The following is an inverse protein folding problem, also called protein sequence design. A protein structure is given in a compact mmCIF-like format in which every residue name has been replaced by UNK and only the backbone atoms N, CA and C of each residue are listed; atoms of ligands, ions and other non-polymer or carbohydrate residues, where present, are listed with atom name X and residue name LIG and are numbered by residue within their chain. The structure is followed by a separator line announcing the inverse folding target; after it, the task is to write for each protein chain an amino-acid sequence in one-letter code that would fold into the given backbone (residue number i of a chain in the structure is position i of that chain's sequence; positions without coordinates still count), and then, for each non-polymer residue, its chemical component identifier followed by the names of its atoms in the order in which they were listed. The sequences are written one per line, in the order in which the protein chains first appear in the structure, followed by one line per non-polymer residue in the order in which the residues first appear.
data_IF_045843784924
#
_entry.id   IF_045843784924
#
_cell.length_a   1.000
_cell.length_b   1.000
_cell.length_c   1.000
_cell.angle_alpha   90.00
_cell.angle_beta   90.00
_cell.angle_gamma   90.00
#
_symmetry.space_group_name_H-M   'P 1'
#
loop_
_entity.id
_entity.type
_entity.pdbx_description
1 polymer ?
#
# COMPACT_ATOMS: atom_id res chain seq x y z
N UNK A 1 13.20 78.13 -7.41
CA UNK A 1 12.76 77.90 -6.09
C UNK A 1 12.42 76.34 -5.72
N UNK A 2 12.85 74.99 -5.76
CA UNK A 2 13.26 73.77 -4.83
C UNK A 2 11.53 73.80 -3.86
N UNK A 3 11.76 72.33 -4.48
CA UNK A 3 10.90 71.60 -3.15
C UNK A 3 9.47 71.20 -3.53
N UNK A 4 8.85 70.20 -2.93
CA UNK A 4 9.53 68.56 -2.52
C UNK A 4 8.52 67.41 -3.10
N UNK A 5 9.29 66.91 -3.97
CA UNK A 5 8.74 64.82 -3.56
C UNK A 5 8.37 64.78 -2.10
N UNK A 6 7.67 63.98 -1.86
CA UNK A 6 8.29 62.43 -1.00
C UNK A 6 6.49 61.67 -1.19
N UNK A 7 6.87 60.50 -1.87
CA UNK A 7 6.08 59.08 -1.37
C UNK A 7 5.91 58.76 0.16
N UNK A 8 4.73 58.87 0.64
CA UNK A 8 4.67 57.74 1.70
C UNK A 8 4.40 56.23 1.13
N UNK A 9 5.16 55.71 0.83
CA UNK A 9 5.33 54.52 0.85
C UNK A 9 5.28 54.03 2.16
N UNK A 10 4.04 53.46 3.51
CA UNK A 10 4.31 52.68 4.43
C UNK A 10 4.80 51.45 4.45
N UNK A 11 6.19 51.04 4.41
CA UNK A 11 6.87 49.70 4.71
C UNK A 11 6.11 49.20 5.88
N UNK A 12 4.78 48.14 5.57
CA UNK A 12 4.15 47.19 6.47
C UNK A 12 5.88 46.02 6.86
N UNK A 13 6.12 46.28 8.03
CA UNK A 13 7.33 45.51 8.02
C UNK A 13 6.32 43.92 8.84
N UNK A 14 6.44 42.97 8.25
CA UNK A 14 5.51 41.88 8.67
C UNK A 14 6.73 41.22 9.95
N UNK A 15 6.25 41.19 11.06
CA UNK A 15 6.87 40.91 12.12
C UNK A 15 7.32 39.47 12.06
N UNK A 16 8.47 39.04 11.88
CA UNK A 16 9.28 37.61 12.28
C UNK A 16 8.11 36.72 13.14
N UNK A 17 7.64 35.55 12.37
CA UNK A 17 7.16 34.87 13.30
C UNK A 17 7.61 34.04 14.35
N UNK A 18 7.25 34.39 15.38
CA UNK A 18 7.56 33.64 16.81
C UNK A 18 7.93 32.46 16.72
N UNK A 19 8.73 32.02 17.49
CA UNK A 19 9.39 30.17 18.03
C UNK A 19 8.43 29.39 17.59
N UNK A 20 7.02 29.75 18.78
CA UNK A 20 6.01 29.17 19.17
C UNK A 20 5.21 29.13 18.08
N UNK A 21 4.91 30.21 17.21
CA UNK A 21 4.46 30.11 16.10
C UNK A 21 4.61 29.16 14.46
N UNK A 22 6.10 28.93 14.58
CA UNK A 22 6.91 27.79 13.61
C UNK A 22 6.49 26.64 14.42
N UNK A 23 6.72 26.33 15.48
CA UNK A 23 6.67 24.94 16.27
C UNK A 23 4.89 24.81 15.65
N UNK A 24 4.07 25.43 16.09
CA UNK A 24 2.46 25.22 15.97
C UNK A 24 1.96 24.90 14.62
N UNK A 25 2.87 25.95 13.61
CA UNK A 25 2.66 25.44 11.99
C UNK A 25 3.74 24.50 11.73
N UNK A 26 4.67 24.02 12.22
CA UNK A 26 5.01 22.24 11.84
C UNK A 26 4.12 21.30 12.90
N UNK A 27 3.58 21.60 13.78
CA UNK A 27 2.99 20.44 14.44
C UNK A 27 1.89 20.24 14.07
N UNK A 28 0.94 21.64 13.22
CA UNK A 28 -0.29 21.52 12.70
C UNK A 28 0.05 20.81 11.14
N UNK A 29 1.32 21.15 10.15
CA UNK A 29 1.83 20.56 9.36
C UNK A 29 1.88 18.39 9.49
N UNK A 30 2.72 18.57 10.33
CA UNK A 30 2.86 17.09 10.72
C UNK A 30 1.30 16.33 11.26
N UNK A 31 0.76 17.20 12.11
CA UNK A 31 -1.09 16.37 12.04
C UNK A 31 -1.42 16.11 10.38
N UNK A 32 -1.95 17.31 9.65
CA UNK A 32 -2.27 17.21 8.59
C UNK A 32 -1.29 15.85 7.56
N UNK A 33 -0.40 15.35 7.74
CA UNK A 33 0.11 14.36 7.33
C UNK A 33 -0.22 13.26 7.98
N UNK A 34 -0.88 12.97 9.17
CA UNK A 34 -1.22 11.91 9.68
C UNK A 34 -3.18 11.58 9.26
N UNK A 35 -4.00 12.47 8.90
CA UNK A 35 -5.44 12.50 9.19
C UNK A 35 -6.07 12.19 7.38
N UNK A 36 -5.23 12.51 6.26
CA UNK A 36 -5.54 12.52 5.22
C UNK A 36 -5.36 11.28 4.15
N UNK A 37 -4.41 10.23 4.64
CA UNK A 37 -4.26 9.64 3.90
C UNK A 37 -4.20 7.71 4.74
N UNK A 38 -5.01 7.39 5.50
CA UNK A 38 -4.94 6.09 6.01
C UNK A 38 -5.84 5.13 5.46
N UNK A 39 -5.77 3.79 5.93
CA UNK A 39 -6.54 2.84 5.05
C UNK A 39 -8.40 3.65 5.07
N UNK A 40 -8.63 3.28 3.44
CA UNK A 40 -10.11 3.02 3.45
C UNK A 40 -11.11 2.09 4.37
N UNK A 41 -10.21 1.06 4.29
CA UNK A 41 -11.15 -0.20 5.45
C UNK A 41 -10.33 -0.84 6.69
N UNK A 42 -11.85 -1.22 7.30
CA UNK A 42 -11.08 -1.56 8.69
C UNK A 42 -10.15 -2.91 8.71
N UNK A 43 -9.02 -2.74 9.27
CA UNK A 43 -8.16 -4.12 9.26
C UNK A 43 -8.55 -4.40 10.40
N UNK A 44 -9.18 -5.63 10.55
CA UNK A 44 -10.50 -6.30 11.24
C UNK A 44 -9.22 -6.15 12.98
N UNK A 45 -9.58 -5.73 14.12
CA UNK A 45 -8.37 -5.70 15.93
C UNK A 45 -8.63 -6.80 16.00
N UNK A 46 -7.68 -7.39 16.34
CA UNK A 46 -7.33 -9.39 16.91
C UNK A 46 -8.67 -8.95 17.56
N UNK A 47 -9.59 -10.03 17.76
CA UNK A 47 -10.48 -10.64 18.33
C UNK A 47 -9.69 -11.69 18.71
N UNK A 48 -9.44 -11.43 20.21
CA UNK A 48 -8.75 -12.72 20.90
C UNK A 48 -8.33 -13.92 20.38
N UNK A 49 -7.65 -14.31 19.53
CA UNK A 49 -6.93 -15.73 19.64
C UNK A 49 -5.39 -15.65 20.22
N UNK A 50 -5.18 -15.85 20.84
CA UNK A 50 -4.27 -16.72 21.16
C UNK A 50 -3.49 -17.75 20.37
N UNK A 51 -2.21 -16.97 20.25
CA UNK A 51 -0.82 -17.80 19.15
C UNK A 51 -1.59 -18.29 17.94
N UNK A 52 -1.14 -17.37 16.96
CA UNK A 52 -0.88 -18.18 15.39
C UNK A 52 -1.08 -19.77 15.43
N UNK A 53 -2.42 -20.60 14.75
CA UNK A 53 -2.14 -22.04 14.80
C UNK A 53 -0.79 -22.08 14.29
N UNK A 54 -0.32 -23.34 14.83
CA UNK A 54 1.23 -23.78 14.69
C UNK A 54 1.22 -24.25 13.07
N UNK A 55 2.48 -24.09 12.62
CA UNK A 55 2.60 -24.55 10.70
C UNK A 55 1.82 -26.10 11.01
N UNK A 56 1.26 -26.05 10.21
CA UNK A 56 0.94 -27.86 10.19
C UNK A 56 1.92 -28.40 10.59
N UNK A 57 2.08 -29.26 11.26
CA UNK A 57 2.77 -30.23 11.91
C UNK A 57 2.98 -31.27 10.70
N UNK A 58 4.14 -31.38 10.15
CA UNK A 58 4.41 -31.63 8.80
C UNK A 58 4.12 -30.68 7.66
N UNK A 59 5.57 -29.72 7.14
CA UNK A 59 5.17 -29.17 6.04
C UNK A 59 4.80 -29.72 4.80
N UNK A 60 3.98 -29.04 4.52
CA UNK A 60 2.90 -29.27 2.63
C UNK A 60 4.51 -29.68 2.04
N UNK A 61 4.38 -31.03 2.07
CA UNK A 61 5.16 -31.83 0.77
C UNK A 61 5.21 -30.37 -0.18
N UNK A 62 6.70 -30.43 -0.21
CA UNK A 62 7.17 -29.73 -1.88
C UNK A 62 6.37 -30.28 -2.51
N UNK A 63 5.08 -29.74 -3.43
CA UNK A 63 4.81 -30.20 -4.55
C UNK A 63 5.50 -30.14 -5.93
N UNK A 64 5.41 -31.16 -6.77
CA UNK A 64 5.60 -30.55 -8.25
C UNK A 64 6.00 -28.72 -8.54
N UNK A 65 6.91 -28.46 -9.17
CA UNK A 65 7.36 -26.63 -9.01
C UNK A 65 5.80 -26.43 -10.12
N UNK A 66 5.08 -25.28 -9.80
CA UNK A 66 3.88 -25.18 -10.49
C UNK A 66 4.58 -24.28 -11.73
N UNK A 67 3.24 -25.50 -12.63
CA UNK A 67 3.69 -24.72 -14.32
C UNK A 67 2.53 -23.47 -15.00
N UNK A 68 3.29 -22.74 -15.78
CA UNK A 68 2.18 -21.90 -15.95
C UNK A 68 0.67 -22.23 -16.32
N UNK A 69 0.59 -23.41 -16.71
CA UNK A 69 -0.92 -23.77 -16.70
C UNK A 69 -1.41 -23.52 -15.04
N UNK A 70 -0.80 -23.87 -13.85
CA UNK A 70 -1.74 -23.68 -12.98
C UNK A 70 -2.26 -21.92 -13.09
N UNK A 71 -0.86 -21.39 -13.18
CA UNK A 71 -1.09 -20.10 -13.49
C UNK A 71 -2.10 -19.80 -13.70
N UNK A 72 -2.34 -19.77 -15.14
CA UNK A 72 -3.55 -19.48 -16.14
C UNK A 72 -4.38 -20.19 -15.06
N UNK A 73 -5.30 -20.94 -14.87
CA UNK A 73 -6.16 -21.50 -14.03
C UNK A 73 -6.56 -20.78 -12.95
N UNK A 74 -5.74 -20.41 -12.07
CA UNK A 74 -5.93 -19.45 -10.86
C UNK A 74 -6.12 -17.82 -11.58
N UNK A 75 -5.21 -17.40 -12.49
CA UNK A 75 -5.90 -15.96 -12.89
C UNK A 75 -6.85 -15.78 -13.32
N UNK A 76 -7.59 -16.98 -14.30
CA UNK A 76 -8.93 -16.86 -14.79
C UNK A 76 -9.97 -16.85 -13.72
N UNK A 77 -9.88 -17.62 -12.60
CA UNK A 77 -10.53 -17.31 -11.38
C UNK A 77 -10.44 -16.32 -10.49
N UNK A 78 -9.39 -15.95 -10.45
CA UNK A 78 -9.69 -14.31 -9.39
C UNK A 78 -9.91 -13.19 -10.54
N UNK A 79 -9.15 -12.84 -11.29
CA UNK A 79 -9.59 -11.65 -12.28
C UNK A 79 -10.79 -11.11 -12.28
N UNK A 80 -11.66 -11.96 -12.79
CA UNK A 80 -13.15 -11.53 -12.85
C UNK A 80 -13.78 -10.73 -11.94
N UNK A 81 -13.76 -11.98 -10.71
CA UNK A 81 -13.58 -11.29 -9.42
C UNK A 81 -13.30 -10.02 -8.80
N UNK A 82 -11.75 -10.25 -8.83
CA UNK A 82 -11.03 -8.68 -8.70
C UNK A 82 -11.76 -7.47 -9.18
N UNK A 83 -11.70 -7.32 -10.37
CA UNK A 83 -12.73 -6.70 -11.16
C UNK A 83 -14.04 -6.34 -11.02
N UNK A 84 -14.51 -6.96 -10.92
CA UNK A 84 -16.19 -7.53 -9.90
C UNK A 84 -15.99 -6.40 -8.81
N UNK A 85 -14.66 -6.93 -7.88
CA UNK A 85 -14.47 -6.26 -6.62
C UNK A 85 -14.50 -5.02 -6.86
N UNK A 86 -13.78 -4.53 -7.65
CA UNK A 86 -13.12 -2.72 -8.36
C UNK A 86 -14.25 -2.06 -8.76
N UNK A 87 -15.35 -2.82 -9.48
CA UNK A 87 -16.76 -1.80 -9.87
C UNK A 87 -17.20 -1.80 -8.85
N UNK A 88 -17.63 -2.68 -7.83
CA UNK A 88 -18.63 -2.54 -6.59
C UNK A 88 -17.70 -1.31 -5.61
N UNK A 89 -17.18 -1.38 -5.29
CA UNK A 89 -15.86 -0.26 -4.71
C UNK A 89 -16.54 1.24 -5.34
N UNK A 90 -16.11 1.40 -6.68
CA UNK A 90 -15.93 2.22 -7.47
C UNK A 90 -16.44 2.86 -8.54
N UNK A 91 -18.12 2.31 -8.36
CA UNK A 91 -19.28 2.80 -9.63
C UNK A 91 -18.86 4.06 -10.29
N UNK A 92 -18.50 4.59 -9.98
CA UNK A 92 -18.22 6.15 -10.75
C UNK A 92 -17.06 6.21 -11.66
N UNK A 93 -15.72 4.79 -11.30
CA UNK A 93 -14.22 4.45 -12.00
C UNK A 93 -14.96 4.78 -13.39
N UNK A 94 -13.57 4.89 -14.37
CA UNK A 94 -13.99 4.80 -16.16
C UNK A 94 -13.72 3.10 -15.62
N UNK A 95 -14.38 2.17 -17.09
CA UNK A 95 -14.23 1.23 -17.03
C UNK A 95 -12.74 0.30 -17.14
N UNK A 96 -11.57 1.14 -18.03
CA UNK A 96 -10.41 0.72 -17.59
C UNK A 96 -9.48 1.05 -16.39
N UNK A 97 -9.65 1.54 -15.36
CA UNK A 97 -9.84 1.52 -13.87
C UNK A 97 -9.39 0.38 -12.96
N UNK A 98 -10.91 -0.71 -13.85
CA UNK A 98 -11.06 -2.05 -13.25
C UNK A 98 -10.82 -3.25 -14.02
N UNK A 99 -10.26 -2.96 -15.39
CA UNK A 99 -9.92 -4.04 -16.14
C UNK A 99 -8.49 -3.98 -15.85
N UNK A 100 -8.22 -6.13 -15.50
CA UNK A 100 -7.02 -5.94 -14.68
C UNK A 100 -6.15 -6.85 -15.87
N UNK A 101 -5.29 -6.30 -16.28
CA UNK A 101 -4.49 -7.01 -16.68
C UNK A 101 -3.27 -7.93 -15.73
N UNK A 102 -3.31 -9.28 -15.95
CA UNK A 102 -2.46 -10.58 -15.11
C UNK A 102 -1.52 -11.19 -15.91
N UNK A 103 -0.78 -10.97 -15.31
CA UNK A 103 0.52 -11.68 -16.51
C UNK A 103 1.59 -12.41 -16.14
N UNK A 104 2.07 -13.28 -16.30
CA UNK A 104 3.57 -14.52 -15.83
C UNK A 104 4.45 -13.89 -15.94
N UNK A 105 5.54 -13.42 -15.72
CA UNK A 105 6.67 -12.67 -16.20
C UNK A 105 7.57 -13.89 -16.01
N UNK A 106 8.12 -13.93 -17.74
CA UNK A 106 9.45 -15.42 -17.63
C UNK A 106 11.03 -14.89 -17.88
N UNK A 107 11.08 -13.39 -17.41
CA UNK A 107 12.34 -12.93 -17.32
C UNK A 107 13.14 -13.92 -16.16
N UNK A 108 14.59 -14.42 -16.78
CA UNK A 108 14.74 -15.35 -16.04
C UNK A 108 16.06 -14.36 -14.97
N UNK A 109 15.97 -13.17 -14.99
CA UNK A 109 16.69 -12.23 -14.19
C UNK A 109 15.55 -11.45 -12.99
N UNK A 110 14.39 -11.61 -13.35
CA UNK A 110 13.84 -11.39 -12.05
C UNK A 110 13.53 -12.00 -10.69
N UNK A 111 13.66 -11.61 -9.58
CA UNK A 111 13.52 -12.23 -8.47
C UNK A 111 12.09 -12.98 -8.08
N UNK A 112 12.34 -13.85 -7.13
CA UNK A 112 10.51 -14.29 -6.70
C UNK A 112 9.91 -13.79 -5.95
N UNK A 113 9.48 -12.66 -7.27
CA UNK A 113 8.58 -11.34 -6.28
C UNK A 113 7.09 -11.21 -6.88
N UNK A 114 6.03 -10.74 -6.82
CA UNK A 114 4.69 -9.89 -7.59
C UNK A 114 4.84 -8.64 -7.22
N UNK A 115 3.65 -7.87 -8.28
CA UNK A 115 3.50 -6.44 -8.02
C UNK A 115 2.51 -6.09 -8.64
N UNK A 116 1.92 -5.12 -8.70
CA UNK A 116 1.27 -4.17 -9.65
C UNK A 116 1.61 -3.02 -10.11
N UNK A 117 1.20 -2.53 -11.10
CA UNK A 117 1.31 -1.09 -11.95
C UNK A 117 0.02 -0.80 -12.55
N UNK A 118 0.49 -0.05 -14.08
CA UNK A 118 -0.25 0.34 -14.96
C UNK A 118 0.51 0.81 -15.84
N UNK A 119 -0.12 -0.11 -17.26
CA UNK A 119 0.28 0.51 -18.85
C UNK A 119 -0.24 1.96 -18.88
N UNK A 120 0.68 2.26 -20.36
CA UNK A 120 0.87 3.39 -21.10
C UNK A 120 -0.76 4.20 -20.73
N UNK A 121 -1.47 3.29 -21.39
CA UNK A 121 -2.73 2.93 -20.94
C UNK A 121 -3.35 3.59 -19.50
N UNK A 122 -3.16 3.25 -18.76
CA UNK A 122 -3.48 3.58 -17.19
C UNK A 122 -4.34 2.28 -16.79
N UNK A 123 -4.39 1.24 -17.68
CA UNK A 123 -4.97 0.29 -17.15
C UNK A 123 -4.02 -0.83 -16.33
N UNK A 124 -4.88 -1.05 -14.95
CA UNK A 124 -4.25 -2.21 -14.05
C UNK A 124 -3.26 -3.24 -14.41
N UNK A 125 -1.89 -3.28 -13.94
CA UNK A 125 -1.01 -4.36 -14.28
C UNK A 125 -1.00 -5.43 -13.68
N UNK A 126 -0.90 -6.89 -13.00
CA UNK A 126 -0.54 -7.70 -12.33
C UNK A 126 0.66 -8.43 -12.46
N UNK A 127 1.50 -8.40 -12.05
CA UNK A 127 2.97 -9.06 -12.49
C UNK A 127 3.03 -10.59 -11.31
N UNK A 128 2.91 -11.66 -11.65
CA UNK A 128 4.30 -12.75 -10.75
C UNK A 128 5.35 -12.76 -12.05
N UNK A 129 6.51 -13.23 -11.10
CA UNK A 129 7.32 -14.27 -11.60
C UNK A 129 7.00 -15.56 -11.60
N UNK A 130 7.87 -15.64 -13.24
CA UNK A 130 8.02 -17.62 -12.90
C UNK A 130 8.82 -18.07 -11.71
N UNK A 131 10.16 -16.89 -11.40
CA UNK A 131 10.34 -17.82 -10.10
C UNK A 131 9.61 -17.56 -8.70
N UNK A 132 8.67 -16.98 -8.13
CA UNK A 132 8.06 -16.79 -7.76
C UNK A 132 6.71 -18.10 -7.89
N UNK A 133 6.22 -17.97 -8.82
CA UNK A 133 5.25 -19.37 -9.56
C UNK A 133 5.97 -20.98 -8.79
N UNK A 134 7.18 -20.56 -8.83
CA UNK A 134 7.58 -22.23 -8.66
C UNK A 134 7.95 -22.77 -6.47
N UNK A 135 8.10 -21.85 -6.53
CA UNK A 135 8.09 -21.17 -4.99
C UNK A 135 6.25 -21.32 -3.90
N UNK A 136 5.21 -21.86 -4.71
CA UNK A 136 4.18 -21.64 -4.69
C UNK A 136 3.84 -23.27 -4.50
N UNK A 137 3.36 -23.99 -3.45
CA UNK A 137 2.91 -25.16 -3.11
C UNK A 137 1.22 -25.47 -3.62
N UNK A 138 0.36 -24.42 -3.25
CA UNK A 138 -1.17 -24.33 -3.31
C UNK A 138 -1.26 -23.26 -4.55
N UNK A 139 -2.96 -23.89 -4.74
CA UNK A 139 -3.18 -22.98 -5.68
C UNK A 139 -4.03 -21.48 -4.98
N UNK A 140 -3.98 -21.36 -3.63
CA UNK A 140 -4.64 -20.96 -2.44
C UNK A 140 -3.66 -19.98 -2.64
N UNK A 141 -2.15 -20.37 -2.82
CA UNK A 141 -1.02 -18.81 -2.12
C UNK A 141 -1.00 -18.41 -3.35
N UNK A 142 -1.50 -18.51 -4.56
CA UNK A 142 -1.32 -17.61 -5.62
C UNK A 142 -2.77 -16.98 -6.19
N UNK A 143 -3.56 -17.78 -5.51
CA UNK A 143 -4.78 -16.72 -5.71
C UNK A 143 -4.91 -15.73 -4.83
N UNK A 144 -4.22 -15.78 -3.32
CA UNK A 144 -3.89 -14.69 -1.57
C UNK A 144 -3.09 -13.78 -2.50
N UNK A 145 -1.92 -14.02 -3.77
CA UNK A 145 -1.24 -13.20 -3.94
C UNK A 145 -1.59 -12.12 -5.12
N UNK A 146 -2.14 -13.10 -6.53
CA UNK A 146 -3.09 -12.34 -7.38
C UNK A 146 -3.92 -11.01 -6.52
N UNK A 147 -5.05 -11.64 -5.45
CA UNK A 147 -5.93 -10.55 -4.64
C UNK A 147 -4.79 -9.49 -3.56
N UNK A 148 -3.91 -9.89 -3.17
CA UNK A 148 -3.43 -8.50 -2.64
C UNK A 148 -2.31 -7.90 -3.82
N UNK A 149 -2.41 -7.98 -5.05
CA UNK A 149 -2.20 -7.04 -6.00
C UNK A 149 -3.17 -6.30 -6.29
N UNK A 150 -4.35 -6.68 -6.55
CA UNK A 150 -5.66 -6.40 -7.18
C UNK A 150 -5.52 -5.01 -6.00
N UNK A 151 -5.58 -5.75 -4.72
CA UNK A 151 -5.89 -5.05 -3.49
C UNK A 151 -5.52 -3.77 -3.50
N UNK A 152 -3.86 -3.59 -3.58
CA UNK A 152 -3.53 -2.59 -3.85
C UNK A 152 -3.94 -1.33 -5.15
N UNK A 153 -4.38 -1.93 -5.95
CA UNK A 153 -4.86 -1.17 -6.75
C UNK A 153 -5.86 -0.39 -6.69
N UNK A 154 -7.05 -1.62 -6.22
CA UNK A 154 -8.45 -1.07 -5.77
C UNK A 154 -7.97 0.01 -4.50
N UNK A 155 -7.45 0.05 -3.71
CA UNK A 155 -7.21 0.79 -2.81
C UNK A 155 -6.08 2.17 -2.96
N UNK A 156 -5.82 2.05 -4.42
CA UNK A 156 -4.74 3.27 -5.43
C UNK A 156 -4.05 3.45 -3.92
N UNK A 157 -3.47 2.12 -3.57
CA UNK A 157 -1.79 2.48 -2.75
C UNK A 157 -0.84 3.36 -3.34
N UNK A 158 -0.81 2.80 -4.66
CA UNK A 158 0.36 3.71 -5.55
C UNK A 158 0.43 5.12 -5.83
N UNK A 159 -1.09 5.57 -5.91
CA UNK A 159 -1.58 7.23 -5.73
C UNK A 159 -1.76 7.76 -4.39
N UNK A 160 -2.29 7.12 -2.93
CA UNK A 160 -1.71 7.43 -1.75
C UNK A 160 -0.32 7.54 -1.65
N UNK A 161 0.65 6.79 -2.16
CA UNK A 161 1.83 6.70 -1.29
C UNK A 161 2.47 7.69 -2.39
N UNK A 162 2.35 8.35 -3.56
CA UNK A 162 3.11 9.28 -4.05
C UNK A 162 2.49 10.64 -3.84
N UNK A 163 1.36 10.68 -3.56
CA UNK A 163 0.50 11.94 -2.81
C UNK A 163 1.33 12.30 -1.30
N UNK A 164 1.79 11.28 -0.63
CA UNK A 164 2.30 11.14 0.62
C UNK A 164 3.89 11.58 0.46
N UNK A 165 4.51 11.32 -0.95
CA UNK A 165 6.36 11.58 -0.93
C UNK A 165 5.67 13.22 -1.07
N UNK A 166 5.16 13.74 -1.91
CA UNK A 166 4.66 14.80 -2.09
C UNK A 166 4.89 15.78 -1.32
N UNK A 167 3.28 15.57 -0.70
CA UNK A 167 3.43 16.12 0.84
C UNK A 167 4.69 16.39 1.89
N UNK A 168 5.31 15.25 2.08
CA UNK A 168 6.38 14.90 2.84
C UNK A 168 7.58 15.68 2.37
N UNK A 169 8.02 15.75 0.98
CA UNK A 169 8.91 16.87 0.38
C UNK A 169 8.26 18.19 0.33
N UNK A 170 7.20 18.67 0.77
CA UNK A 170 6.40 19.82 0.68
C UNK A 170 6.41 20.45 2.07
N UNK A 171 6.37 19.83 3.01
CA UNK A 171 6.87 19.82 4.63
C UNK A 171 8.03 20.17 5.01
N UNK A 172 8.92 19.08 4.68
CA UNK A 172 10.52 19.48 4.97
C UNK A 172 11.13 20.28 4.82
N UNK A 173 10.83 20.75 3.28
CA UNK A 173 11.12 21.99 2.20
C UNK A 173 11.03 23.09 2.96
N UNK A 174 9.64 23.03 2.90
CA UNK A 174 8.80 24.19 3.62
C UNK A 174 9.47 24.99 5.07
N UNK A 175 9.57 24.22 5.95
CA UNK A 175 9.84 23.70 7.46
C UNK A 175 11.64 24.50 7.50
N UNK A 176 12.37 23.90 6.36
CA UNK A 176 13.72 23.81 5.89
C UNK A 176 13.79 25.22 5.99
N UNK A 177 13.36 25.86 4.71
CA UNK A 177 12.90 27.12 4.16
C UNK A 177 12.84 28.39 5.56
N UNK A 178 11.65 28.08 6.03
CA UNK A 178 11.43 28.79 7.08
C UNK A 178 12.79 28.97 8.37
N UNK A 179 13.06 28.01 9.04
CA UNK A 179 13.98 27.95 9.72
C UNK A 179 15.13 28.87 9.32
N UNK A 180 15.70 28.73 8.23
CA UNK A 180 16.82 29.35 7.67
C UNK A 180 16.58 30.59 7.84
N UNK A 181 15.34 31.16 7.00
CA UNK A 181 14.70 32.54 7.27
C UNK A 181 14.98 33.40 8.87
N UNK A 182 14.11 32.54 9.75
CA UNK A 182 14.38 32.68 10.88
C UNK A 182 15.58 33.32 11.69
N UNK A 183 16.62 32.07 11.30
CA UNK A 183 17.85 31.99 11.86
C UNK A 183 18.99 33.18 11.20
N UNK A 184 18.34 33.99 10.11
CA UNK A 184 18.57 34.86 9.06
C UNK A 184 19.90 33.85 8.37
N UNK A 185 19.97 33.01 7.79
CA UNK A 185 20.54 32.35 7.52
C UNK A 185 20.44 32.65 5.81
N UNK A 186 21.34 32.76 4.85
CA UNK A 186 20.87 32.92 3.47
C UNK A 186 20.30 31.72 3.01
N UNK A 187 19.46 32.05 2.31
CA UNK A 187 18.34 30.89 1.17
C UNK A 187 19.67 30.01 0.46
N UNK A 188 19.54 28.71 0.97
CA UNK A 188 20.33 27.63 0.02
C UNK A 188 18.95 27.12 -0.60
N UNK A 189 18.91 26.54 -1.52
CA UNK A 189 18.29 25.95 -2.46
C UNK A 189 18.81 24.46 -2.44
N UNK A 190 20.02 24.33 -2.54
CA UNK A 190 20.65 22.92 -1.70
C UNK A 190 20.26 22.30 -0.67
N UNK A 191 20.13 23.17 0.33
CA UNK A 191 19.53 22.73 1.69
C UNK A 191 17.66 22.32 1.52
N UNK A 192 17.25 23.12 1.08
CA UNK A 192 15.83 22.65 0.73
C UNK A 192 15.50 21.77 -0.20
N UNK A 193 16.21 21.41 -1.47
CA UNK A 193 15.94 20.25 -1.90
C UNK A 193 16.41 19.12 -0.98
N UNK A 194 17.44 18.82 -0.52
CA UNK A 194 18.09 17.46 0.18
C UNK A 194 17.05 17.46 1.15
N UNK A 195 16.19 18.49 1.84
CA UNK A 195 15.06 18.23 2.94
C UNK A 195 13.51 17.83 2.21
N UNK A 196 13.67 18.41 1.07
CA UNK A 196 12.62 18.12 0.19
C UNK A 196 12.39 16.51 0.19
N UNK A 197 13.84 16.05 -0.38
CA UNK A 197 14.04 14.60 -1.08
C UNK A 197 13.87 13.59 0.38
N UNK A 198 14.41 13.89 1.91
CA UNK A 198 14.12 13.23 3.11
C UNK A 198 12.46 13.03 3.42
N UNK A 199 12.12 14.72 3.07
CA UNK A 199 10.74 14.67 3.57
C UNK A 199 10.07 13.56 2.51
N UNK A 200 10.22 13.69 1.40
CA UNK A 200 9.38 12.25 0.37
C UNK A 200 9.75 11.40 0.83
N UNK A 201 11.13 10.54 0.99
CA UNK A 201 11.56 9.72 1.68
C UNK A 201 10.49 9.10 3.02
N UNK A 202 10.28 9.86 3.84
CA UNK A 202 9.87 9.81 4.57
C UNK A 202 8.46 9.17 4.66
N UNK A 203 7.70 10.71 3.91
CA UNK A 203 6.29 10.40 3.53
C UNK A 203 6.03 9.25 2.88
N UNK A 204 6.77 8.51 1.53
CA UNK A 204 6.24 7.61 0.72
C UNK A 204 6.29 6.26 1.55
N UNK A 205 6.80 6.08 3.01
CA UNK A 205 7.13 5.08 3.68
C UNK A 205 6.00 5.37 4.76
N UNK A 206 5.54 6.09 5.32
CA UNK A 206 4.74 6.58 6.48
C UNK A 206 3.29 5.67 6.99
N UNK A 207 3.09 5.09 5.51
CA UNK A 207 1.55 4.28 5.28
C UNK A 207 1.90 2.90 4.93
N UNK A 208 3.24 2.59 4.39
CA UNK A 208 3.20 1.18 3.69
C UNK A 208 3.19 -0.05 4.59
N UNK A 209 3.05 0.13 5.89
CA UNK A 209 2.28 -0.91 6.80
C UNK A 209 0.86 -1.18 6.91
N UNK A 210 0.18 0.03 6.99
CA UNK A 210 -1.20 0.05 6.72
C UNK A 210 -1.26 -0.55 5.74
N UNK A 211 -1.11 -0.11 4.33
CA UNK A 211 -1.87 -0.58 3.04
C UNK A 211 -1.13 -1.84 2.84
N UNK A 212 -0.16 -2.41 3.53
CA UNK A 212 -0.09 -4.00 3.51
C UNK A 212 -0.96 -4.96 4.43
N UNK A 213 -1.68 -4.33 5.58
CA UNK A 213 -2.65 -4.87 6.31
C UNK A 213 -3.88 -4.82 5.43
N UNK A 214 -4.25 -3.49 4.41
CA UNK A 214 -5.24 -3.20 3.82
C UNK A 214 -5.47 -4.25 3.15
N UNK A 215 -4.40 -4.25 2.18
CA UNK A 215 -4.06 -5.08 0.88
C UNK A 215 -4.60 -6.69 1.28
N UNK A 216 -3.94 -7.13 2.99
CA UNK A 216 -4.35 -8.64 2.89
C UNK A 216 -5.94 -8.98 3.44
N UNK A 217 -6.28 -7.90 3.93
CA UNK A 217 -7.79 -8.01 4.69
C UNK A 217 -8.84 -8.03 2.95
N UNK A 218 -8.49 -7.41 1.98
CA UNK A 218 -9.45 -7.09 0.85
C UNK A 218 -8.88 -8.36 -0.20
N UNK A 219 -7.63 -8.23 -0.32
CA UNK A 219 -6.75 -10.01 -0.55
C UNK A 219 -7.54 -11.07 -0.29
N UNK A 220 -7.89 -11.07 1.17
CA UNK A 220 -8.59 -12.12 1.59
C UNK A 220 -10.01 -12.55 1.10
N UNK A 221 -10.83 -11.12 1.31
CA UNK A 221 -12.13 -11.12 0.61
C UNK A 221 -12.29 -11.53 -1.00
N UNK A 222 -11.58 -11.18 -1.82
CA UNK A 222 -11.38 -11.49 -3.05
C UNK A 222 -11.06 -12.58 -3.27
N UNK A 223 -10.04 -13.44 -2.91
CA UNK A 223 -9.61 -14.80 -2.83
C UNK A 223 -10.73 -15.92 -2.51
N UNK A 224 -11.55 -15.42 -1.33
CA UNK A 224 -12.52 -16.19 -0.58
C UNK A 224 -13.85 -15.82 -2.03
N UNK A 225 -14.17 -15.10 -2.64
CA UNK A 225 -14.97 -14.69 -3.08
C UNK A 225 -14.39 -15.26 -4.70
N UNK A 226 -13.33 -15.81 -4.66
CA UNK A 226 -13.20 -16.60 -5.71
C UNK A 226 -13.30 -17.90 -5.63
N UNK A 227 -13.44 -18.15 -4.30
CA UNK A 227 -13.18 -20.09 -3.63
C UNK A 227 -12.27 -20.35 -3.26
N UNK A 228 -10.94 -19.62 -2.75
CA UNK A 228 -9.62 -19.89 -2.34
C UNK A 228 -9.68 -20.02 -0.58
N UNK A 229 -8.58 -20.36 -0.19
CA UNK A 229 -9.01 -20.13 1.19
C UNK A 229 -7.53 -19.04 1.36
N UNK A 230 -8.28 -18.15 2.11
CA UNK A 230 -7.06 -16.40 2.25
C UNK A 230 -5.93 -17.23 3.47
N UNK A 231 -6.42 -18.34 4.18
CA UNK A 231 -5.31 -18.80 5.28
C UNK A 231 -4.70 -19.86 5.03
N UNK A 232 -4.91 -20.73 4.14
CA UNK A 232 -4.31 -21.57 3.35
C UNK A 232 -3.33 -20.56 2.30
N UNK A 233 -3.71 -19.28 1.58
CA UNK A 233 -2.91 -18.49 0.86
C UNK A 233 -1.75 -17.91 1.44
N UNK A 234 -2.18 -17.49 2.51
CA UNK A 234 -1.28 -16.58 3.40
C UNK A 234 0.26 -17.30 3.88
N UNK A 235 0.03 -18.89 4.01
CA UNK A 235 1.04 -19.51 3.78
C UNK A 235 2.60 -19.23 3.28
N UNK A 236 2.22 -18.37 2.19
CA UNK A 236 3.60 -18.19 1.17
C UNK A 236 3.96 -17.04 2.07
N UNK A 237 4.06 -16.54 2.85
CA UNK A 237 4.65 -15.46 3.86
C UNK A 237 5.38 -16.34 4.99
N UNK A 238 5.16 -17.76 4.84
CA UNK A 238 6.00 -19.01 5.43
C UNK A 238 6.59 -19.57 4.63
N UNK A 239 6.89 -19.61 3.39
CA UNK A 239 8.06 -20.11 2.49
C UNK A 239 9.33 -20.02 2.68
N UNK A 240 9.93 -21.38 2.95
CA UNK A 240 11.27 -21.22 3.12
C UNK A 240 12.40 -20.75 2.47
N UNK A 241 11.71 -20.84 1.02
CA UNK A 241 12.48 -20.21 0.13
C UNK A 241 12.34 -18.89 -0.21
N UNK A 242 11.42 -18.09 0.36
CA UNK A 242 11.46 -16.71 0.73
C UNK A 242 12.30 -16.43 2.00
N UNK A 243 12.36 -17.09 3.01
CA UNK A 243 12.72 -16.55 4.30
C UNK A 243 14.11 -15.87 4.51
N UNK A 244 14.68 -15.84 3.79
CA UNK A 244 15.82 -14.97 3.03
C UNK A 244 15.77 -13.28 2.94
N UNK A 245 14.33 -13.30 2.88
CA UNK A 245 13.77 -11.71 2.75
C UNK A 245 13.74 -10.80 1.66
N UNK A 246 14.39 -11.70 0.25
CA UNK A 246 14.71 -10.79 -0.74
C UNK A 246 12.99 -11.26 -1.34
N UNK A 247 13.14 -10.76 -2.58
CA UNK A 247 11.71 -10.90 -3.71
C UNK A 247 10.91 -10.14 -2.81
N UNK A 248 9.65 -11.16 -2.85
CA UNK A 248 8.20 -10.63 -2.33
C UNK A 248 8.65 -10.71 -1.04
N UNK A 249 9.30 -10.81 -0.08
CA UNK A 249 9.35 -10.17 1.18
C UNK A 249 10.35 -9.38 1.11
N UNK A 250 10.95 -8.67 0.06
CA UNK A 250 11.45 -7.26 0.40
C UNK A 250 10.09 -6.27 -0.02
N UNK A 251 9.98 -6.36 -1.09
CA UNK A 251 8.61 -5.74 -1.26
C UNK A 251 7.67 -5.72 -0.31
N UNK A 252 7.26 -6.74 0.49
CA UNK A 252 6.54 -6.65 0.77
C UNK A 252 6.40 -7.61 2.27
N UNK A 253 7.15 -7.05 3.27
CA UNK A 253 7.26 -7.35 4.37
C UNK A 253 6.52 -8.35 5.28
N UNK A 254 6.78 -9.83 5.77
CA UNK A 254 5.63 -10.32 6.25
C UNK A 254 5.50 -10.16 7.96
N UNK A 255 5.04 -10.16 8.60
CA UNK A 255 4.78 -9.39 9.99
C UNK A 255 3.09 -10.70 10.72
N UNK A 256 3.75 -10.40 12.14
CA UNK A 256 2.95 -11.39 12.96
C UNK A 256 1.24 -10.08 12.82
N UNK A 257 1.56 -9.20 12.88
CA UNK A 257 0.10 -8.27 12.36
C UNK A 257 -0.76 -8.68 10.70
N UNK A 258 0.27 -8.78 9.93
CA UNK A 258 -0.38 -9.20 8.82
C UNK A 258 -1.01 -10.64 8.68
N UNK A 259 -0.71 -11.59 9.34
CA UNK A 259 -1.00 -12.70 9.95
C UNK A 259 -2.47 -12.60 10.41
N UNK A 260 -2.43 -12.06 11.37
CA UNK A 260 -3.37 -11.70 12.52
C UNK A 260 -4.52 -10.79 11.48
N UNK A 261 -4.32 -10.04 10.57
CA UNK A 261 -5.39 -9.62 9.74
C UNK A 261 -6.36 -10.57 8.96
N UNK A 262 -5.57 -11.51 8.35
CA UNK A 262 -5.99 -12.08 7.53
C UNK A 262 -6.41 -13.22 8.05
N UNK A 263 -6.26 -13.79 9.50
CA UNK A 263 -7.08 -14.32 10.14
C UNK A 263 -8.49 -14.38 10.69
N UNK A 264 -8.61 -12.53 10.94
CA UNK A 264 -9.33 -11.83 11.65
C UNK A 264 -10.68 -11.76 10.35
N UNK A 265 -10.06 -11.24 9.19
CA UNK A 265 -10.83 -11.20 7.63
C UNK A 265 -11.49 -13.12 7.49
N UNK A 266 -10.59 -14.00 7.49
CA UNK A 266 -11.15 -15.18 7.49
C UNK A 266 -12.47 -15.50 8.08
N UNK A 267 -12.19 -15.15 9.55
CA UNK A 267 -13.08 -15.16 10.76
C UNK A 267 -14.00 -14.53 9.99
N UNK A 268 -14.07 -13.26 9.81
CA UNK A 268 -15.40 -12.71 9.23
C UNK A 268 -15.96 -13.55 7.86
N UNK A 269 -15.48 -13.18 6.82
CA UNK A 269 -15.88 -13.54 5.66
C UNK A 269 -16.38 -14.79 5.88
N UNK A 270 -16.16 -16.53 6.99
CA UNK A 270 -17.09 -17.17 7.67
C UNK A 270 -18.26 -17.18 8.15
N UNK A 271 -18.45 -16.36 8.69
CA UNK A 271 -19.84 -15.21 9.15
C UNK A 271 -20.70 -15.09 8.64
N UNK A 272 -19.74 -14.87 7.54
CA UNK A 272 -21.03 -13.80 6.34
C UNK A 272 -21.60 -14.85 5.30
N UNK A 273 -21.00 -15.76 4.95
CA UNK A 273 -21.28 -17.14 4.07
C UNK A 273 -21.38 -18.02 4.59
N UNK A 274 -21.69 -18.52 6.42
CA UNK A 274 -22.75 -18.76 6.99
C UNK A 274 -23.93 -18.50 7.61
N UNK A 275 -24.02 -17.12 7.19
CA UNK A 275 -25.57 -16.30 6.90
C UNK A 275 -26.20 -16.24 5.40
N UNK A 276 -25.64 -16.58 4.42
CA UNK A 276 -25.63 -16.72 3.14
C UNK A 276 -25.38 -15.50 2.67
N UNK A 277 -24.66 -14.84 3.03
CA UNK A 277 -24.30 -13.09 2.40
C UNK A 277 -22.90 -13.65 1.82
N UNK A 278 -23.01 -12.96 0.50
CA UNK A 278 -21.68 -12.15 -0.12
C UNK A 278 -20.27 -11.63 0.99
N UNK A 279 -19.03 -12.42 0.93
CA UNK A 279 -17.96 -11.94 1.59
C UNK A 279 -18.13 -10.54 1.31
N UNK A 280 -18.06 -9.30 2.55
CA UNK A 280 -17.87 -7.87 1.97
C UNK A 280 -16.59 -7.56 2.85
N UNK A 281 -15.88 -6.83 3.20
CA UNK A 281 -15.14 -5.90 3.96
C UNK A 281 -15.83 -5.09 4.39
N UNK A 282 -15.49 -4.29 5.61
CA UNK A 282 -16.09 -3.34 6.39
C UNK A 282 -14.72 -1.96 5.83
N UNK A 283 -15.39 -0.87 5.80
CA UNK A 283 -15.17 0.36 5.46
C UNK A 283 -14.26 1.13 7.16
N UNK A 284 -13.31 1.63 6.82
CA UNK A 284 -13.03 2.13 8.27
C UNK A 284 -13.58 3.56 8.72
N UNK A 285 -14.70 3.52 9.60
CA UNK A 285 -15.03 4.44 10.05
C UNK A 285 -14.31 6.42 10.30
#
# INVERSE_FOLDING_TARGET
MRGKIFRSLHRMTRRPASPASLVRAAAAALSLLVSGCGATYQVPASAGASSLPPAPAGGVPAGPARAPGDFRRVAARVEPVAESFCREEHPGAPAIACDFAIGLSRDPEMPPNAFQTRDEAGRPVIVVSAALLREMTDDDELAFVLSHEASHQIADHLGKQEQQRILGALVLGGLTAAAGEYAGLPASDARIRQAMDMGAFVGGRAYSQTYELEADTLGAFIAARAGYDPERGAMIFRSPALAGGGGLLATHPASADRMRGIAGAAAEIRRQEAMGLRPTPRLAE
#
